data_IF_632601698046
#
_entry.id   IF_632601698046
#
_cell.length_a   1.000
_cell.length_b   1.000
_cell.length_c   1.000
_cell.angle_alpha   90.00
_cell.angle_beta   90.00
_cell.angle_gamma   90.00
#
_symmetry.space_group_name_H-M   'P 1'
#
loop_
_entity.id
_entity.type
_entity.pdbx_description
1 polymer ?
#
# COMPACT_ATOMS: atom_id res chain seq x y z
N UNK A 1 0.09 25.68 -7.94
CA UNK A 1 -1.15 25.62 -9.24
C UNK A 1 -0.48 24.23 -9.79
N UNK A 2 -0.76 23.43 -10.10
CA UNK A 2 -0.92 22.04 -10.83
C UNK A 2 -1.37 22.57 -12.01
N UNK A 3 -0.96 22.86 -12.84
CA UNK A 3 -1.36 23.05 -14.48
C UNK A 3 -2.11 21.62 -14.76
N UNK A 4 -2.99 22.36 -15.23
CA UNK A 4 -3.92 20.92 -16.07
C UNK A 4 -3.30 20.68 -17.39
N UNK A 5 -2.21 20.88 -17.75
CA UNK A 5 -1.37 20.53 -18.62
C UNK A 5 -0.27 19.53 -18.29
N UNK A 6 0.00 19.83 -17.03
CA UNK A 6 0.82 18.49 -16.31
C UNK A 6 0.56 17.31 -16.28
N UNK A 7 -1.22 17.26 -16.19
CA UNK A 7 -1.99 16.54 -15.65
C UNK A 7 -2.05 15.77 -17.01
N UNK A 8 -2.30 16.05 -18.40
CA UNK A 8 -3.11 16.06 -19.81
C UNK A 8 -1.59 15.44 -20.00
N UNK A 9 -0.61 16.05 -19.91
CA UNK A 9 0.86 15.63 -20.54
C UNK A 9 1.65 14.08 -19.81
N UNK A 10 1.58 14.36 -18.19
CA UNK A 10 1.39 12.65 -17.92
C UNK A 10 0.47 11.65 -18.46
N UNK A 11 -1.26 11.79 -18.58
CA UNK A 11 -1.64 11.32 -19.26
C UNK A 11 -1.79 10.50 -20.22
N UNK A 12 -1.26 11.47 -21.53
CA UNK A 12 -0.93 11.13 -22.66
C UNK A 12 0.49 10.71 -23.03
N UNK A 13 1.30 11.10 -22.04
CA UNK A 13 2.30 9.94 -22.01
C UNK A 13 2.48 9.12 -21.39
N UNK A 14 1.41 7.77 -20.93
CA UNK A 14 1.23 7.30 -20.11
C UNK A 14 0.47 6.28 -21.34
N UNK A 15 -0.35 6.85 -22.20
CA UNK A 15 -1.17 6.40 -22.97
C UNK A 15 0.03 5.92 -24.07
N UNK A 16 0.69 6.61 -24.11
CA UNK A 16 2.58 6.63 -25.16
C UNK A 16 3.06 5.82 -25.07
N UNK A 17 3.36 5.58 -23.59
CA UNK A 17 4.38 4.17 -23.33
C UNK A 17 3.46 3.13 -23.33
N UNK A 18 2.19 3.09 -23.35
CA UNK A 18 1.12 2.04 -23.52
C UNK A 18 1.64 1.21 -24.82
N UNK A 19 1.33 2.30 -26.21
CA UNK A 19 1.46 1.86 -27.47
C UNK A 19 2.43 1.82 -27.62
N UNK A 20 3.88 2.13 -27.19
CA UNK A 20 4.91 1.97 -27.48
C UNK A 20 5.85 1.41 -26.23
N UNK A 21 6.01 0.32 -25.74
CA UNK A 21 6.38 -0.11 -24.64
C UNK A 21 7.93 -0.03 -24.36
N UNK A 22 8.87 1.02 -24.12
CA UNK A 22 10.15 0.36 -23.94
C UNK A 22 10.61 0.16 -22.47
N UNK A 23 11.40 -0.77 -23.19
CA UNK A 23 11.37 -2.28 -21.98
C UNK A 23 11.77 -2.24 -20.63
N UNK A 24 11.64 -1.11 -20.17
CA UNK A 24 12.34 -1.46 -18.39
C UNK A 24 11.22 -0.47 -17.46
N UNK A 25 10.40 0.52 -18.33
CA UNK A 25 9.91 1.81 -17.42
C UNK A 25 8.17 1.33 -17.02
N UNK A 26 7.60 0.42 -17.46
CA UNK A 26 6.12 0.37 -18.13
C UNK A 26 5.65 -1.00 -16.62
N UNK A 27 6.44 -1.86 -16.48
CA UNK A 27 6.16 -2.56 -15.67
C UNK A 27 5.42 -2.56 -14.27
N UNK A 28 6.21 -1.70 -13.41
CA UNK A 28 6.05 -1.09 -11.80
C UNK A 28 4.94 0.01 -11.71
N UNK A 29 4.35 0.54 -12.86
CA UNK A 29 3.42 1.10 -12.19
C UNK A 29 2.08 0.89 -12.76
N UNK A 30 1.84 0.23 -13.68
CA UNK A 30 1.00 -0.68 -13.88
C UNK A 30 0.35 -2.10 -13.21
N UNK A 31 1.13 -2.84 -12.88
CA UNK A 31 1.18 -3.86 -12.35
C UNK A 31 -0.05 -3.30 -10.84
N UNK A 32 0.90 -2.02 -9.81
CA UNK A 32 -0.24 -1.69 -9.04
C UNK A 32 -1.25 -1.36 -9.07
N UNK A 33 -1.58 -0.36 -10.68
CA UNK A 33 -2.96 0.26 -10.48
C UNK A 33 -3.64 -0.67 -11.05
N UNK A 34 -3.45 -1.89 -11.98
CA UNK A 34 -3.90 -3.41 -11.98
C UNK A 34 -4.59 -3.99 -10.91
N UNK A 35 -3.47 -4.11 -10.03
CA UNK A 35 -4.04 -4.99 -8.99
C UNK A 35 -4.54 -4.30 -7.87
N UNK A 36 -5.11 -2.55 -7.91
CA UNK A 36 -5.74 -1.86 -7.21
C UNK A 36 -7.04 -2.50 -8.21
N UNK A 37 -7.42 -1.78 -9.03
CA UNK A 37 -8.72 -2.16 -10.09
C UNK A 37 -9.25 -3.84 -10.12
N UNK A 38 -8.29 -4.84 -10.17
CA UNK A 38 -8.49 -5.76 -10.52
C UNK A 38 -8.89 -6.67 -8.36
N UNK A 39 -8.31 -5.95 -7.67
CA UNK A 39 -8.43 -6.18 -6.51
C UNK A 39 -10.42 -5.69 -5.85
N UNK A 40 -10.25 -4.54 -6.16
CA UNK A 40 -11.65 -3.63 -6.45
C UNK A 40 -12.70 -4.60 -6.73
N UNK A 41 -12.65 -4.95 -8.18
CA UNK A 41 -13.77 -5.57 -9.08
C UNK A 41 -13.59 -7.12 -9.04
N UNK A 42 -12.49 -7.94 -8.27
CA UNK A 42 -12.49 -9.37 -7.60
C UNK A 42 -13.53 -9.54 -6.27
N UNK A 43 -13.25 -8.35 -5.51
CA UNK A 43 -14.30 -7.92 -4.45
C UNK A 43 -15.43 -8.11 -4.43
N UNK A 44 -16.28 -7.12 -5.43
CA UNK A 44 -17.32 -7.06 -6.09
C UNK A 44 -17.88 -8.27 -6.62
N UNK A 45 -17.10 -8.75 -7.25
CA UNK A 45 -17.76 -10.09 -7.95
C UNK A 45 -17.52 -11.30 -7.01
N UNK A 46 -15.99 -11.59 -6.32
CA UNK A 46 -15.86 -12.80 -4.86
C UNK A 46 -17.46 -11.94 -3.99
N UNK A 47 -17.87 -10.93 -3.80
CA UNK A 47 -18.68 -10.90 -2.57
C UNK A 47 -20.08 -11.42 -3.40
N UNK A 48 -20.68 -11.42 -4.83
CA UNK A 48 -21.74 -11.59 -5.55
C UNK A 48 -21.52 -12.87 -5.74
N UNK A 49 -20.68 -13.89 -6.31
CA UNK A 49 -20.22 -15.02 -6.02
C UNK A 49 -20.70 -15.78 -4.90
N UNK A 50 -20.17 -15.17 -3.56
CA UNK A 50 -20.44 -15.91 -2.41
C UNK A 50 -22.26 -15.87 -1.63
N UNK A 51 -22.30 -14.62 -2.52
CA UNK A 51 -23.80 -14.67 -1.82
C UNK A 51 -23.81 -14.04 -0.34
N UNK A 52 -22.66 -12.68 0.02
CA UNK A 52 -22.47 -12.84 1.18
C UNK A 52 -22.19 -11.42 0.96
N UNK A 53 -23.06 -10.62 2.15
CA UNK A 53 -22.33 -9.25 2.02
C UNK A 53 -20.93 -8.25 1.70
N UNK A 54 -21.40 -7.55 0.84
CA UNK A 54 -20.21 -6.85 0.41
C UNK A 54 -19.00 -6.13 2.36
N UNK A 55 -19.74 -6.13 2.94
CA UNK A 55 -19.51 -5.49 4.35
C UNK A 55 -18.37 -6.35 5.12
N UNK A 56 -19.27 -7.94 4.88
CA UNK A 56 -18.99 -9.34 5.54
C UNK A 56 -17.63 -9.51 4.77
N UNK A 57 -17.20 -9.81 3.31
CA UNK A 57 -16.60 -9.49 2.51
C UNK A 57 -15.41 -9.32 2.73
N UNK A 58 -15.54 -7.71 2.79
CA UNK A 58 -14.66 -6.45 3.47
C UNK A 58 -13.56 -6.78 4.37
N UNK A 59 -14.86 -7.09 5.65
CA UNK A 59 -13.85 -7.61 6.93
C UNK A 59 -12.78 -8.83 6.60
N UNK A 60 -13.27 -10.27 5.99
CA UNK A 60 -12.21 -11.10 5.65
C UNK A 60 -11.32 -10.35 4.92
N UNK A 61 -11.86 -10.22 3.55
CA UNK A 61 -10.29 -9.57 3.12
C UNK A 61 -9.77 -8.57 3.46
N UNK A 62 -9.97 -8.10 4.48
CA UNK A 62 -9.02 -7.01 5.17
C UNK A 62 -7.98 -7.90 6.37
N UNK A 63 -8.40 -8.79 6.78
CA UNK A 63 -7.44 -9.98 7.68
C UNK A 63 -6.20 -10.37 6.80
N UNK A 64 -6.66 -11.06 5.12
CA UNK A 64 -5.76 -11.69 4.59
C UNK A 64 -4.79 -10.71 3.84
N UNK A 65 -5.05 -9.57 3.69
CA UNK A 65 -4.35 -8.48 3.02
C UNK A 65 -3.47 -7.86 3.47
N UNK A 66 -3.08 -8.05 4.88
CA UNK A 66 -1.88 -7.83 5.53
C UNK A 66 -1.20 -8.71 5.61
N UNK A 67 -1.37 -9.92 5.58
CA UNK A 67 -0.72 -10.84 5.58
C UNK A 67 0.12 -11.59 4.14
N UNK A 68 -0.84 -11.16 2.88
CA UNK A 68 0.14 -11.11 1.74
C UNK A 68 0.75 -10.36 0.97
N UNK A 69 0.60 -8.78 1.61
CA UNK A 69 1.60 -7.50 2.17
C UNK A 69 2.59 -7.92 2.57
N UNK A 70 2.82 -8.75 3.52
CA UNK A 70 4.11 -8.80 4.30
C UNK A 70 4.63 -10.06 3.80
N UNK A 71 4.18 -10.98 2.46
CA UNK A 71 5.39 -11.60 2.10
C UNK A 71 5.95 -10.82 0.31
N UNK A 72 4.66 -9.75 0.16
CA UNK A 72 5.60 -8.62 -0.82
C UNK A 72 6.29 -8.28 0.01
N UNK A 73 6.69 -7.48 0.80
CA UNK A 73 7.70 -6.93 1.16
C UNK A 73 8.98 -8.23 1.46
N UNK A 74 8.53 -9.26 1.49
CA UNK A 74 9.82 -10.07 1.29
C UNK A 74 10.49 -10.13 0.07
N UNK A 75 9.48 -10.16 -1.17
CA UNK A 75 9.86 -10.61 -1.84
C UNK A 75 10.62 -9.22 -2.96
N UNK A 76 9.99 -7.61 -2.23
CA UNK A 76 10.35 -6.21 -2.25
C UNK A 76 12.35 -6.55 -1.49
N UNK A 77 12.48 -7.35 -0.20
CA UNK A 77 13.58 -7.32 0.25
C UNK A 77 14.54 -8.33 -0.43
N UNK A 78 14.01 -9.81 -0.96
CA UNK A 78 14.96 -10.40 -1.86
C UNK A 78 15.23 -9.75 -3.41
N UNK A 79 14.36 -8.41 -3.78
CA UNK A 79 14.78 -8.26 -4.94
C UNK A 79 15.24 -6.96 -4.97
N UNK A 80 16.00 -6.41 -3.77
CA UNK A 80 16.57 -5.14 -3.23
C UNK A 80 16.11 -3.80 -4.34
N UNK A 81 14.71 -3.75 -3.74
CA UNK A 81 14.01 -2.24 -3.98
C UNK A 81 13.09 -1.94 -2.94
N UNK A 82 12.91 -0.81 -2.92
CA UNK A 82 12.21 0.32 -2.00
C UNK A 82 13.16 0.15 -0.52
N UNK A 83 14.73 0.21 -0.51
CA UNK A 83 15.08 0.25 0.53
C UNK A 83 15.37 1.17 1.06
N UNK A 84 15.74 1.06 2.23
CA UNK A 84 15.74 2.04 3.37
C UNK A 84 16.80 2.63 3.79
N UNK A 85 17.17 3.88 4.40
CA UNK A 85 18.16 5.04 4.26
C UNK A 85 19.62 4.18 4.44
N UNK A 86 20.61 4.77 4.54
CA UNK A 86 22.11 4.54 4.97
C UNK A 86 22.21 3.77 6.20
N UNK A 87 22.70 2.97 7.07
CA UNK A 87 22.46 2.38 7.84
C UNK A 87 23.45 1.57 8.37
N UNK A 88 24.53 1.83 9.48
CA UNK A 88 25.60 0.81 9.49
C UNK A 88 25.57 0.29 10.85
N UNK A 89 24.33 -0.09 11.55
CA UNK A 89 23.77 -0.90 12.81
C UNK A 89 23.77 -2.34 12.57
N UNK A 90 23.31 -3.07 13.49
CA UNK A 90 23.57 -4.64 13.57
C UNK A 90 22.46 -5.53 12.59
N UNK A 91 21.74 -4.50 12.33
CA UNK A 91 20.77 -4.88 11.22
C UNK A 91 20.86 -4.45 9.60
N UNK A 92 21.95 -4.01 9.44
CA UNK A 92 22.63 -3.44 8.24
C UNK A 92 22.20 -4.64 6.75
N UNK A 93 21.99 -4.22 5.79
CA UNK A 93 21.95 -5.25 4.51
C UNK A 93 22.81 -4.47 3.77
N UNK A 94 23.49 -5.36 3.04
CA UNK A 94 24.60 -4.72 1.66
C UNK A 94 23.41 -5.41 0.65
N UNK A 95 23.58 -4.71 -0.34
CA UNK A 95 22.40 -5.39 -1.42
C UNK A 95 24.25 -5.63 -2.66
N UNK A 96 24.69 -6.67 -3.26
CA UNK A 96 25.97 -7.67 -4.30
C UNK A 96 25.24 -6.88 -5.30
N UNK A 97 23.81 -7.75 -5.39
CA UNK A 97 23.61 -8.36 -7.15
C UNK A 97 22.92 -6.71 -7.85
N UNK A 98 23.83 -6.44 -9.11
CA UNK A 98 23.65 -5.14 -9.77
C UNK A 98 22.31 -5.27 -10.38
N UNK A 99 21.50 -6.35 -10.25
CA UNK A 99 20.05 -5.89 -10.90
C UNK A 99 19.42 -5.88 -9.88
N UNK A 100 19.78 -5.25 -8.81
CA UNK A 100 18.83 -4.56 -7.49
C UNK A 100 18.64 -2.94 -7.91
N UNK A 101 17.93 -2.49 -7.63
CA UNK A 101 17.41 -1.21 -7.54
C UNK A 101 18.14 -0.44 -6.38
N UNK A 102 18.88 -1.24 -5.39
CA UNK A 102 19.32 -0.60 -3.83
C UNK A 102 21.51 -0.31 -4.76
N UNK A 103 21.66 1.18 -3.79
CA UNK A 103 22.99 0.92 -4.17
C UNK A 103 24.31 -0.35 -3.97
N UNK A 104 24.89 -0.53 -4.73
CA UNK A 104 25.65 -1.78 -4.34
C UNK A 104 26.66 -1.65 -3.13
N UNK A 105 26.69 -2.56 -2.03
CA UNK A 105 27.93 -2.74 -1.54
C UNK A 105 27.87 -1.78 -0.15
N UNK A 106 26.68 -0.63 -0.27
CA UNK A 106 26.09 0.24 0.56
C UNK A 106 25.17 -0.62 2.19
N UNK A 107 25.71 -0.38 2.98
CA UNK A 107 25.38 -0.53 4.49
C UNK A 107 23.96 0.07 4.68
N UNK A 108 22.54 -0.53 3.85
CA UNK A 108 21.03 -0.03 4.31
C UNK A 108 19.94 -0.50 5.22
N UNK A 109 19.37 0.65 5.81
CA UNK A 109 18.19 -0.10 6.91
C UNK A 109 17.20 -1.39 6.15
N UNK A 110 16.57 -2.02 6.53
CA UNK A 110 16.45 -3.00 6.01
C UNK A 110 14.25 -2.79 5.72
N UNK A 111 14.23 -1.68 5.86
CA UNK A 111 12.88 -1.48 6.07
C UNK A 111 11.89 -2.14 5.21
N UNK A 112 11.82 -2.86 4.55
CA UNK A 112 11.21 -4.04 3.99
C UNK A 112 11.05 -5.20 4.90
N UNK A 113 11.89 -5.41 5.66
CA UNK A 113 11.85 -6.78 7.05
C UNK A 113 11.04 -5.71 7.65
N UNK A 114 11.43 -4.82 8.49
CA UNK A 114 10.16 -3.93 9.32
C UNK A 114 9.00 -3.79 8.73
N UNK A 115 8.72 -3.72 7.58
CA UNK A 115 7.25 -3.40 7.15
C UNK A 115 6.79 -4.75 7.29
N UNK A 116 7.10 -6.06 6.95
CA UNK A 116 6.85 -7.05 6.64
C UNK A 116 6.22 -7.70 7.86
N UNK A 117 7.14 -7.22 8.97
CA UNK A 117 7.20 -7.96 10.50
C UNK A 117 6.04 -7.07 11.42
N UNK A 118 5.74 -5.90 10.63
CA UNK A 118 4.59 -4.78 10.92
C UNK A 118 3.43 -5.15 10.51
N UNK A 119 3.17 -5.30 9.60
CA UNK A 119 2.17 -6.32 8.54
C UNK A 119 1.92 -7.99 8.90
N UNK A 120 2.93 -8.45 9.24
CA UNK A 120 2.35 -9.83 10.29
C UNK A 120 1.96 -9.29 11.19
N UNK A 121 2.06 -8.91 12.05
CA UNK A 121 1.77 -8.37 13.46
C UNK A 121 0.69 -8.13 13.52
N UNK A 122 -0.18 -6.88 12.55
CA UNK A 122 -1.55 -6.50 12.40
C UNK A 122 -2.29 -7.63 11.58
N UNK A 123 -2.01 -8.65 11.21
CA UNK A 123 -2.54 -9.72 10.97
C UNK A 123 -3.06 -10.81 11.85
N UNK A 124 -1.95 -10.53 12.62
CA UNK A 124 -1.90 -11.43 13.83
C UNK A 124 -3.48 -10.53 14.72
N UNK A 125 -3.54 -9.17 15.00
CA UNK A 125 -4.28 -8.34 15.44
C UNK A 125 -5.48 -8.71 15.17
N UNK A 126 -5.50 -8.70 13.88
CA UNK A 126 -7.23 -8.29 13.15
C UNK A 126 -7.64 -9.93 13.11
N UNK A 127 -7.10 -10.58 13.43
CA UNK A 127 -7.45 -11.97 13.60
C UNK A 127 -7.86 -12.74 14.49
N UNK A 128 -7.39 -11.47 15.73
CA UNK A 128 -7.90 -12.11 17.01
C UNK A 128 -9.47 -11.41 16.89
N UNK A 129 -9.03 -9.93 16.51
CA UNK A 129 -10.53 -9.17 16.71
C UNK A 129 -11.44 -9.78 15.81
N UNK A 130 -10.45 -10.46 14.23
CA UNK A 130 -12.45 -11.57 13.78
C UNK A 130 -12.95 -12.63 14.75
N UNK A 131 -11.79 -13.42 15.54
CA UNK A 131 -12.21 -14.36 16.48
C UNK A 131 -13.24 -13.88 17.68
N UNK A 132 -13.09 -12.69 17.78
CA UNK A 132 -13.98 -11.73 19.07
C UNK A 132 -15.30 -10.83 18.37
N UNK A 133 -15.65 -11.35 17.25
CA UNK A 133 -16.58 -11.12 16.15
C UNK A 133 -16.46 -9.42 16.28
N UNK A 134 -15.35 -8.67 16.74
CA UNK A 134 -15.48 -7.42 16.02
C UNK A 134 -15.83 -7.13 14.85
N UNK A 135 -16.83 -6.26 14.10
CA UNK A 135 -17.53 -5.71 13.14
C UNK A 135 -16.53 -4.03 12.74
N UNK A 136 -16.29 -3.64 11.54
CA UNK A 136 -15.89 -2.59 10.67
C UNK A 136 -13.85 -2.95 10.49
N UNK A 137 -13.58 -4.40 10.40
CA UNK A 137 -12.00 -4.53 10.55
C UNK A 137 -11.70 -4.47 9.38
N UNK A 138 -12.12 -4.09 8.22
CA UNK A 138 -11.84 -3.08 7.21
C UNK A 138 -11.03 -1.49 7.50
N UNK A 139 -12.19 -0.75 8.23
CA UNK A 139 -11.75 -0.01 8.97
C UNK A 139 -10.46 0.21 9.67
N UNK A 140 -10.20 -0.58 10.46
CA UNK A 140 -9.06 -0.72 11.53
C UNK A 140 -7.99 -1.26 10.82
N UNK A 141 -8.14 -1.74 10.07
CA UNK A 141 -7.06 -2.46 8.80
C UNK A 141 -5.80 -1.09 8.41
N UNK A 142 -7.71 -0.58 7.71
CA UNK A 142 -7.18 1.01 6.21
C UNK A 142 -6.30 2.21 7.65
N UNK A 143 -7.05 2.79 9.00
CA UNK A 143 -6.45 3.34 9.63
C UNK A 143 -5.09 3.03 10.27
N UNK A 144 -4.71 1.81 10.83
CA UNK A 144 -3.56 1.03 11.18
C UNK A 144 -2.30 1.31 9.95
N UNK A 145 -3.18 1.05 8.94
CA UNK A 145 -1.91 0.55 7.77
C UNK A 145 -1.51 2.35 7.10
N UNK A 146 -2.54 2.88 6.94
CA UNK A 146 -2.10 4.32 6.77
C UNK A 146 -1.10 5.10 8.09
N UNK A 147 -1.31 5.05 9.42
CA UNK A 147 -0.36 5.32 10.09
C UNK A 147 1.18 4.48 9.91
N UNK A 148 1.26 3.44 9.74
CA UNK A 148 2.10 2.49 9.56
C UNK A 148 2.95 3.02 8.76
N UNK A 149 2.39 2.94 7.47
CA UNK A 149 2.52 3.66 6.12
C UNK A 149 3.25 5.03 6.57
N UNK A 150 2.76 5.95 6.82
CA UNK A 150 3.07 7.39 7.16
C UNK A 150 4.52 7.57 8.04
N UNK A 151 4.77 6.69 8.79
CA UNK A 151 5.48 6.39 9.85
C UNK A 151 7.24 5.64 8.99
N UNK A 152 6.71 4.66 8.20
CA UNK A 152 7.80 4.26 7.33
C UNK A 152 8.58 4.65 6.38
N UNK A 153 7.55 5.83 5.94
CA UNK A 153 8.75 6.68 5.09
C UNK A 153 9.33 7.66 5.00
N UNK A 154 9.93 7.48 6.30
CA UNK A 154 10.83 8.40 6.98
C UNK A 154 12.21 7.20 6.85
N UNK A 155 12.03 6.05 7.20
CA UNK A 155 12.90 5.02 6.92
C UNK A 155 13.50 4.51 5.53
N UNK A 156 12.26 4.85 4.61
CA UNK A 156 12.41 4.70 3.06
C UNK A 156 13.68 5.67 2.34
N UNK A 157 14.75 5.41 1.81
CA UNK A 157 15.47 6.26 0.62
C UNK A 157 15.50 6.34 -0.74
N UNK A 158 14.24 5.10 -1.89
CA UNK A 158 14.26 5.28 -2.84
C UNK A 158 14.17 7.12 -3.26
N UNK A 159 14.35 7.69 -4.20
CA UNK A 159 14.36 8.82 -4.97
C UNK A 159 13.41 8.70 -5.80
N UNK A 160 12.84 7.80 -6.20
CA UNK A 160 12.26 7.68 -7.72
C UNK A 160 10.78 7.94 -7.40
N UNK A 161 10.33 8.62 -5.71
CA UNK A 161 8.64 8.80 -5.10
C UNK A 161 8.85 10.19 -5.24
N UNK A 162 7.31 10.90 -5.72
CA UNK A 162 7.14 11.86 -6.02
C UNK A 162 6.92 12.44 -4.78
N UNK A 163 7.57 13.60 -4.55
CA UNK A 163 7.72 14.71 -3.46
C UNK A 163 6.32 15.91 -3.62
N UNK A 164 5.13 16.51 -3.07
CA UNK A 164 4.77 17.70 -2.62
C UNK A 164 4.76 17.96 -1.37
N UNK A 165 5.28 19.14 -1.20
CA UNK A 165 5.63 20.27 0.02
C UNK A 165 6.43 19.58 0.72
N UNK A 166 7.55 19.03 1.35
CA UNK A 166 7.77 18.16 1.94
C UNK A 166 7.55 16.88 2.41
N UNK A 167 6.35 16.50 1.79
CA UNK A 167 5.93 15.25 1.75
C UNK A 167 5.75 14.13 1.00
N UNK A 168 5.89 13.13 1.06
CA UNK A 168 5.95 12.12 0.09
C UNK A 168 4.45 12.00 -0.57
N UNK A 169 4.56 11.19 -1.32
CA UNK A 169 3.30 11.59 -1.99
C UNK A 169 2.14 10.01 -1.51
N UNK A 170 3.07 9.58 -0.74
CA UNK A 170 2.59 8.48 0.14
C UNK A 170 1.98 8.63 1.80
N UNK A 171 2.78 9.49 2.11
CA UNK A 171 2.60 10.01 3.75
C UNK A 171 1.20 11.53 3.29
N UNK A 172 1.04 11.54 2.26
CA UNK A 172 -0.30 12.29 1.62
C UNK A 172 -1.29 11.72 1.54
N UNK A 173 -1.40 10.60 1.09
CA UNK A 173 -2.39 9.44 0.60
C UNK A 173 -2.74 8.89 2.21
N UNK A 174 -1.65 8.65 2.75
CA UNK A 174 -1.91 8.47 4.45
C UNK A 174 -2.54 9.21 5.35
N UNK A 175 -2.34 10.39 5.19
CA UNK A 175 -3.26 11.84 6.12
C UNK A 175 -4.17 11.16 5.74
N UNK A 176 -4.37 11.86 4.00
CA UNK A 176 -6.29 12.05 3.32
C UNK A 176 -6.90 10.56 3.75
N UNK A 177 -5.97 9.06 4.03
CA UNK A 177 -6.89 8.09 4.03
C UNK A 177 -7.13 7.63 5.72
N UNK A 178 -6.39 8.52 6.89
CA UNK A 178 -6.62 8.55 8.34
C UNK A 178 -7.99 9.49 8.25
N UNK A 179 -8.16 10.63 7.78
CA UNK A 179 -9.28 11.54 7.55
C UNK A 179 -10.18 11.08 6.87
N UNK A 180 -10.41 10.25 5.78
CA UNK A 180 -11.09 9.98 4.96
C UNK A 180 -11.92 8.59 5.91
N UNK A 181 -11.37 7.89 6.23
CA UNK A 181 -11.98 6.58 6.98
C UNK A 181 -13.26 6.38 8.11
N UNK A 182 -12.78 7.79 8.96
CA UNK A 182 -13.92 7.77 9.99
C UNK A 182 -14.78 8.65 9.62
N UNK A 183 -14.84 9.96 8.83
CA UNK A 183 -15.58 10.33 8.06
C UNK A 183 -16.76 9.52 7.03
N UNK A 184 -15.94 8.81 6.36
CA UNK A 184 -16.63 7.70 5.87
C UNK A 184 -17.73 6.28 6.93
N UNK A 185 -17.20 6.29 7.53
CA UNK A 185 -17.83 5.80 8.59
C UNK A 185 -19.16 6.40 9.69
N UNK A 186 -18.90 7.56 9.67
CA UNK A 186 -19.72 8.66 10.10
C UNK A 186 -20.53 8.84 9.51
N UNK A 187 -20.82 9.35 7.62
CA UNK A 187 -21.96 8.83 6.62
C UNK A 187 -22.53 7.91 6.46
N UNK A 188 -21.61 6.19 6.66
CA UNK A 188 -22.37 5.01 6.57
C UNK A 188 -23.38 5.31 7.57
N UNK A 189 -23.04 5.36 9.04
CA UNK A 189 -24.23 4.81 10.33
C UNK A 189 -24.83 5.94 10.40
N UNK A 190 -25.03 7.48 9.36
CA UNK A 190 -25.90 8.38 9.45
C UNK A 190 -26.85 8.15 7.93
N UNK A 191 -26.48 7.46 7.16
CA UNK A 191 -27.33 6.83 6.14
C UNK A 191 -28.17 5.63 6.76
N UNK A 192 -27.65 5.06 7.21
CA UNK A 192 -28.05 3.31 8.02
C UNK A 192 -29.74 4.29 8.89
N UNK A 193 -29.41 4.96 10.18
CA UNK A 193 -30.38 5.49 10.98
C UNK A 193 -31.42 5.93 10.53
N UNK A 194 -31.16 6.94 8.86
CA UNK A 194 -32.37 7.24 8.05
C UNK A 194 -33.14 6.08 7.41
N UNK A 195 -33.00 5.12 7.48
CA UNK A 195 -33.62 4.14 6.77
C UNK A 195 -34.37 2.94 7.28
N UNK A 196 -33.90 3.36 9.04
CA UNK A 196 -34.62 2.37 10.25
C UNK A 196 -35.53 3.91 10.54
#
# INVERSE_FOLDING_TARGET
>A
MLKIKDFIFNFAFLINNLIHPKESQIGAGFVFYGGILGGILGMFLGAKIAKIRVAEFLNIFSIITPFVHAFGRLGCFCAGCCYGIPYDGLCAIKYSNPLSSAPINVPLFPVQLLESLLLFFLFVILLILFIKKIKLLWAIYLCSYFVLRFFLEYLRYDYERGFLFSFSTSQIISICGVIFVPILLLILNRLKNKTE
#
